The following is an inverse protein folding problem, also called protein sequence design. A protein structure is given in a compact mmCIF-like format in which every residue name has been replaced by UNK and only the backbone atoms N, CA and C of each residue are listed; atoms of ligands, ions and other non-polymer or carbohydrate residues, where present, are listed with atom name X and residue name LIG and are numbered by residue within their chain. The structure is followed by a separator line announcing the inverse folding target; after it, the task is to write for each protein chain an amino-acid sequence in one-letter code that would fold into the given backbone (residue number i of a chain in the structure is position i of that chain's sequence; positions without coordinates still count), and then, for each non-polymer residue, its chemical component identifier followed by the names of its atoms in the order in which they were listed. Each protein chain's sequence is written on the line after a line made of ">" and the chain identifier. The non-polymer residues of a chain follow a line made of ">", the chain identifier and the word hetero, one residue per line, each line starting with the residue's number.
data_IF_216168709812
#
_entry.id   IF_216168709812
#
_cell.length_a   1.000
_cell.length_b   1.000
_cell.length_c   1.000
_cell.angle_alpha   90.00
_cell.angle_beta   90.00
_cell.angle_gamma   90.00
#
_symmetry.space_group_name_H-M   'P 1'
#
loop_
_entity.id
_entity.type
_entity.pdbx_description
1 polymer ?
#
# COMPACT_ATOMS: atom_id res chain seq x y z
N UNK A 1 -8.37 -16.46 36.78
CA UNK A 1 -8.95 -15.82 35.59
C UNK A 1 -8.60 -15.76 34.35
N UNK A 2 -8.78 -16.96 33.00
CA UNK A 2 -8.36 -17.19 31.67
C UNK A 2 -8.02 -16.13 31.27
N UNK A 3 -7.19 -15.40 31.04
CA UNK A 3 -7.18 -14.23 30.01
C UNK A 3 -7.63 -14.72 28.88
N UNK A 4 -8.61 -13.84 28.16
CA UNK A 4 -9.34 -14.21 26.73
C UNK A 4 -8.22 -13.83 26.34
N UNK A 5 -8.34 -15.03 24.67
CA UNK A 5 -7.00 -14.05 23.52
C UNK A 5 -6.97 -13.08 23.40
N UNK A 6 -6.16 -12.31 22.90
CA UNK A 6 -6.38 -11.23 22.50
C UNK A 6 -7.07 -11.25 20.99
N UNK A 7 -7.80 -10.24 20.31
CA UNK A 7 -8.60 -9.74 19.38
C UNK A 7 -7.87 -9.26 18.21
N UNK A 8 -7.82 -9.91 17.01
CA UNK A 8 -7.28 -9.13 15.88
C UNK A 8 -6.68 -8.17 15.74
N UNK A 9 -7.35 -7.20 16.39
CA UNK A 9 -7.95 -5.83 16.33
C UNK A 9 -7.11 -5.16 17.44
N UNK A 10 -6.98 -5.44 18.77
CA UNK A 10 -6.08 -4.93 19.73
C UNK A 10 -4.94 -4.32 19.66
N UNK A 11 -5.21 -2.93 20.13
CA UNK A 11 -4.72 -1.48 19.80
C UNK A 11 -4.43 -1.03 18.72
N UNK A 12 -5.59 -1.35 17.80
CA UNK A 12 -5.31 -0.63 16.80
C UNK A 12 -6.66 0.72 16.65
N UNK A 13 -6.21 1.30 15.87
CA UNK A 13 -6.98 2.71 16.11
C UNK A 13 -8.40 2.55 15.20
N UNK A 14 -9.19 3.29 15.53
CA UNK A 14 -10.51 3.31 14.67
C UNK A 14 -10.21 3.32 13.14
N UNK A 15 -9.49 4.65 13.03
CA UNK A 15 -8.78 4.96 11.41
C UNK A 15 -8.50 3.75 10.63
N UNK A 16 -7.74 3.24 11.35
CA UNK A 16 -6.34 1.88 11.05
C UNK A 16 -7.76 0.95 10.58
N UNK A 17 -9.00 0.61 11.25
CA UNK A 17 -9.75 -0.72 11.22
C UNK A 17 -10.80 0.29 9.85
N UNK A 18 -11.17 1.36 9.74
CA UNK A 18 -12.08 1.49 9.14
C UNK A 18 -11.17 1.24 7.65
N UNK A 19 -9.70 1.83 7.36
CA UNK A 19 -8.66 1.91 6.21
C UNK A 19 -8.62 0.23 5.88
N UNK A 20 -8.70 -0.77 6.76
CA UNK A 20 -8.60 -2.15 6.19
C UNK A 20 -9.72 -2.40 5.98
N UNK A 21 -10.74 -2.01 6.42
CA UNK A 21 -12.07 -2.58 5.80
C UNK A 21 -12.85 -1.84 4.92
N UNK A 22 -11.95 -0.95 4.31
CA UNK A 22 -12.70 0.01 2.83
C UNK A 22 -14.03 1.17 3.93
N UNK A 23 -14.13 1.24 4.91
CA UNK A 23 -14.83 2.09 5.20
C UNK A 23 -14.45 3.47 5.24
N UNK A 24 -14.13 3.87 4.09
CA UNK A 24 -13.62 5.20 3.50
C UNK A 24 -14.50 6.45 3.99
N UNK A 25 -15.75 6.69 3.97
CA UNK A 25 -16.61 7.38 4.90
C UNK A 25 -16.17 7.45 6.02
N UNK A 26 -16.22 6.57 7.13
CA UNK A 26 -15.90 6.50 8.20
C UNK A 26 -14.65 7.49 8.17
N UNK A 27 -13.40 6.60 7.72
CA UNK A 27 -11.84 7.23 7.53
C UNK A 27 -11.84 8.57 7.43
N UNK A 28 -12.31 9.39 6.32
CA UNK A 28 -12.45 10.88 5.89
C UNK A 28 -13.48 11.48 7.21
N UNK A 29 -14.47 11.09 8.05
CA UNK A 29 -14.99 11.41 9.61
C UNK A 29 -14.30 11.06 10.67
N UNK A 30 -13.65 10.30 10.75
CA UNK A 30 -12.48 10.42 11.75
C UNK A 30 -11.29 11.44 11.53
N UNK A 31 -10.80 11.18 10.13
CA UNK A 31 -9.77 12.47 10.13
C UNK A 31 -10.24 14.22 10.24
N UNK A 32 -11.42 14.19 9.77
CA UNK A 32 -12.20 15.62 10.29
C UNK A 32 -12.63 16.12 11.86
N UNK A 33 -12.55 14.41 12.55
CA UNK A 33 -12.68 14.57 13.80
C UNK A 33 -11.30 14.64 14.51
N UNK A 34 -10.25 15.09 13.91
CA UNK A 34 -8.61 14.98 14.08
C UNK A 34 -8.57 13.46 14.66
N UNK A 35 -8.61 12.46 14.06
CA UNK A 35 -7.58 11.51 14.43
C UNK A 35 -6.20 11.65 14.25
N UNK A 36 -5.48 10.60 15.15
CA UNK A 36 -3.72 10.57 14.52
C UNK A 36 -3.60 9.89 13.46
N UNK A 37 -3.73 10.68 12.43
CA UNK A 37 -2.73 10.55 10.90
C UNK A 37 -1.15 9.65 10.91
N UNK A 38 -0.76 10.00 12.05
CA UNK A 38 0.55 9.42 12.64
C UNK A 38 0.60 8.15 13.51
N UNK A 39 -0.54 7.39 13.90
CA UNK A 39 -0.85 6.55 14.78
C UNK A 39 -0.23 5.44 14.41
N UNK A 40 0.38 4.50 15.08
CA UNK A 40 1.11 3.49 15.19
C UNK A 40 0.97 2.78 16.45
N UNK A 41 0.43 0.86 16.30
CA UNK A 41 -0.35 0.52 17.92
C UNK A 41 1.23 0.98 18.61
N UNK A 42 1.20 0.60 19.89
CA UNK A 42 2.46 0.33 21.02
C UNK A 42 3.13 -0.50 20.59
N UNK A 43 4.31 -1.05 21.29
CA UNK A 43 4.80 -1.98 21.67
C UNK A 43 4.06 -3.29 22.74
N UNK A 44 3.63 -2.86 23.36
CA UNK A 44 2.76 -3.80 24.61
C UNK A 44 1.40 -4.42 24.12
N UNK A 45 1.20 -3.77 22.82
CA UNK A 45 -0.07 -4.67 21.99
C UNK A 45 -0.12 -5.91 21.60
N UNK A 46 -0.87 -7.21 21.34
CA UNK A 46 -0.71 -8.46 21.26
C UNK A 46 -0.43 -8.36 19.76
N UNK A 47 -0.21 -7.66 19.07
CA UNK A 47 -0.17 -7.92 17.58
C UNK A 47 1.39 -7.39 17.79
N UNK A 48 1.86 -8.95 16.80
CA UNK A 48 3.34 -9.50 16.33
C UNK A 48 3.82 -7.68 15.20
N UNK A 49 2.72 -7.51 14.51
CA UNK A 49 3.09 -6.72 13.24
C UNK A 49 2.48 -5.34 13.80
N UNK A 50 3.09 -4.79 13.82
CA UNK A 50 2.42 -3.23 13.85
C UNK A 50 2.90 -2.24 13.17
N UNK A 51 1.92 -1.64 12.20
CA UNK A 51 2.14 -0.60 11.18
C UNK A 51 1.49 1.09 11.58
N UNK A 52 2.23 2.09 11.23
CA UNK A 52 1.77 2.95 10.74
C UNK A 52 0.42 3.26 10.35
N UNK A 53 -0.78 4.16 10.57
CA UNK A 53 -1.73 4.09 9.85
C UNK A 53 -1.71 4.10 8.52
N UNK A 54 -0.98 5.26 8.21
CA UNK A 54 -0.33 6.14 6.93
C UNK A 54 -0.14 4.44 6.13
N UNK A 55 0.23 3.24 6.41
CA UNK A 55 0.62 2.05 5.34
C UNK A 55 -0.72 1.38 5.63
N UNK A 56 -1.36 1.01 6.28
CA UNK A 56 -3.06 0.21 5.66
C UNK A 56 -3.92 2.09 4.76
N UNK A 57 -3.75 3.11 4.69
CA UNK A 57 -4.13 4.03 3.82
C UNK A 57 -3.40 3.67 2.13
N UNK A 58 -2.15 3.40 2.50
CA UNK A 58 -1.44 3.04 1.02
C UNK A 58 -1.69 1.70 0.72
N UNK A 59 -2.30 1.11 1.81
CA UNK A 59 -2.67 -0.29 1.32
C UNK A 59 -4.05 -0.03 0.76
N UNK A 60 -4.92 0.70 1.21
CA UNK A 60 -5.87 0.85 1.23
C UNK A 60 -6.21 1.37 -0.72
N UNK A 61 -5.30 2.47 -0.67
CA UNK A 61 -5.26 2.80 -2.37
C UNK A 61 -4.67 1.73 -3.24
N UNK A 62 -3.88 1.26 -3.08
CA UNK A 62 -3.08 0.38 -3.88
C UNK A 62 -4.33 -0.83 -4.26
N UNK A 63 -4.84 -1.67 -3.31
CA UNK A 63 -5.77 -2.56 -3.25
C UNK A 63 -7.21 -2.20 -3.76
N UNK A 64 -7.16 -0.81 -3.93
CA UNK A 64 -8.69 -0.39 -4.43
C UNK A 64 -8.26 0.50 -5.92
N UNK A 65 -7.08 0.31 -6.47
CA UNK A 65 -6.91 0.54 -7.84
C UNK A 65 -7.78 -0.60 -8.55
N UNK A 66 -7.65 0.06 -9.66
CA UNK A 66 -8.49 -1.08 -10.91
C UNK A 66 -7.61 -2.20 -11.08
N UNK A 67 -7.68 -3.60 -10.64
CA UNK A 67 -6.76 -4.71 -10.94
C UNK A 67 -7.37 -5.75 -11.11
N UNK A 68 -7.03 -6.91 -12.35
CA UNK A 68 -7.61 -7.60 -12.76
C UNK A 68 -7.04 -9.00 -12.12
N UNK A 69 -7.77 -10.00 -12.44
CA UNK A 69 -7.42 -11.43 -12.57
C UNK A 69 -7.36 -11.92 -14.26
N UNK A 70 -6.71 -12.88 -14.66
CA UNK A 70 -6.41 -13.07 -15.71
C UNK A 70 -6.29 -14.93 -16.10
N UNK A 71 -7.00 -15.56 -15.63
CA UNK A 71 -6.83 -16.98 -15.93
C UNK A 71 -8.01 -18.10 -16.21
N UNK A 72 -7.71 -19.22 -16.84
CA UNK A 72 -8.28 -19.93 -17.89
C UNK A 72 -9.63 -20.07 -17.20
N UNK A 73 -9.88 -20.28 -15.64
CA UNK A 73 -11.37 -20.78 -15.05
C UNK A 73 -12.16 -19.56 -15.58
N UNK A 74 -11.84 -18.28 -15.17
CA UNK A 74 -12.56 -16.66 -14.48
C UNK A 74 -12.85 -16.13 -15.45
N UNK A 75 -11.62 -16.23 -16.61
CA UNK A 75 -11.09 -15.48 -17.40
C UNK A 75 -10.87 -13.78 -17.58
N UNK A 76 -10.82 -12.91 -17.65
CA UNK A 76 -10.33 -11.43 -17.19
C UNK A 76 -11.76 -10.98 -16.62
N UNK A 77 -11.32 -10.48 -15.04
CA UNK A 77 -12.48 -9.54 -13.86
C UNK A 77 -11.55 -8.50 -13.49
N UNK A 78 -12.13 -7.57 -13.35
CA UNK A 78 -11.53 -6.35 -12.37
C UNK A 78 -12.66 -6.18 -10.93
N UNK A 79 -11.60 -6.08 -9.99
CA UNK A 79 -11.69 -5.62 -8.66
C UNK A 79 -12.48 -4.72 -8.40
N UNK A 80 -12.05 -3.33 -9.11
CA UNK A 80 -12.36 -2.37 -8.56
C UNK A 80 -13.24 -1.15 -9.51
N UNK A 81 -13.73 -0.13 -9.18
CA UNK A 81 -14.07 0.45 -10.14
C UNK A 81 -13.36 1.94 -10.01
N UNK A 82 -13.41 2.48 -10.75
CA UNK A 82 -12.68 3.81 -10.82
C UNK A 82 -13.54 4.91 -9.58
N UNK A 83 -14.62 4.66 -8.85
CA UNK A 83 -15.11 5.18 -7.71
C UNK A 83 -13.87 4.72 -6.89
N UNK A 84 -13.91 3.47 -6.65
CA UNK A 84 -13.49 3.23 -5.53
C UNK A 84 -12.22 3.32 -5.31
N UNK A 85 -11.06 3.61 -6.61
CA UNK A 85 -9.47 3.75 -6.69
C UNK A 85 -9.56 5.20 -6.42
N UNK A 86 -10.67 6.44 -6.71
CA UNK A 86 -10.40 7.26 -6.28
C UNK A 86 -10.79 7.80 -4.79
N UNK A 87 -11.95 6.92 -4.27
CA UNK A 87 -11.79 7.70 -2.67
C UNK A 87 -11.15 7.40 -2.28
N UNK A 88 -10.49 5.74 -2.29
CA UNK A 88 -9.46 5.58 -1.50
C UNK A 88 -7.89 6.53 -1.36
N UNK A 89 -7.92 6.80 -2.70
CA UNK A 89 -6.91 7.95 -3.06
C UNK A 89 -6.66 9.27 -2.38
N UNK A 90 -8.13 9.78 -2.50
CA UNK A 90 -8.27 10.74 -1.60
C UNK A 90 -8.45 10.87 -0.16
N UNK A 91 -8.28 10.04 0.14
CA UNK A 91 -8.32 9.19 2.01
C UNK A 91 -6.84 9.48 2.27
N UNK A 92 -6.01 9.16 1.37
CA UNK A 92 -4.36 8.83 1.55
C UNK A 92 -3.74 10.13 1.35
N UNK A 93 -4.33 11.07 0.06
CA UNK A 93 -3.59 12.34 -0.13
C UNK A 93 -4.24 12.92 1.14
N UNK A 94 -5.41 12.80 1.64
CA UNK A 94 -5.81 13.75 2.97
C UNK A 94 -4.66 13.68 4.09
N UNK A 95 -4.75 12.31 4.47
CA UNK A 95 -3.81 11.94 5.18
C UNK A 95 -2.32 12.79 5.37
N UNK A 96 -1.69 12.51 3.77
CA UNK A 96 -0.61 13.04 3.73
C UNK A 96 -0.40 14.68 3.69
N UNK A 97 -1.41 15.10 3.37
CA UNK A 97 -1.97 16.77 3.47
C UNK A 97 -2.03 17.01 4.85
N UNK A 98 -2.53 16.18 5.37
CA UNK A 98 -2.49 16.71 7.19
C UNK A 98 -1.37 16.30 7.92
N UNK A 99 -0.10 15.78 7.09
CA UNK A 99 1.24 15.56 8.14
C UNK A 99 1.37 14.48 8.03
N UNK A 100 0.70 13.24 7.81
CA UNK A 100 1.12 11.55 8.12
C UNK A 100 2.92 11.60 6.87
N UNK A 101 3.45 11.14 8.06
CA UNK A 101 4.87 10.84 8.16
C UNK A 101 4.85 9.34 6.78
N UNK A 102 5.10 9.62 5.59
CA UNK A 102 5.27 9.08 4.52
C UNK A 102 6.16 7.65 4.90
N UNK A 103 7.46 8.33 5.41
CA UNK A 103 8.79 7.35 5.34
C UNK A 103 8.42 6.63 6.81
N UNK A 104 7.35 6.62 7.79
CA UNK A 104 7.62 5.76 9.06
C UNK A 104 7.44 4.49 8.53
N UNK A 105 8.00 3.70 9.82
CA UNK A 105 8.38 2.58 9.36
C UNK A 105 7.70 1.38 10.43
N UNK A 106 6.89 0.02 9.66
CA UNK A 106 6.44 -0.65 10.35
C UNK A 106 7.61 -1.35 11.45
N UNK A 107 6.64 -2.45 12.49
CA UNK A 107 7.95 -2.94 13.04
C UNK A 107 8.89 -4.16 12.24
N UNK A 108 8.40 -3.97 11.36
CA UNK A 108 9.62 -5.38 10.67
C UNK A 108 10.50 -4.36 9.52
N UNK A 109 10.58 -2.94 9.35
CA UNK A 109 10.93 -2.17 8.89
C UNK A 109 10.65 -1.55 8.01
N UNK A 110 9.95 -1.92 7.12
CA UNK A 110 9.41 -1.36 5.70
C UNK A 110 8.58 -0.13 6.21
N UNK A 111 9.53 0.77 4.97
CA UNK A 111 8.44 2.21 5.09
C UNK A 111 7.64 2.20 3.92
N UNK A 112 6.90 3.33 3.85
CA UNK A 112 5.53 3.31 2.78
C UNK A 112 5.71 3.17 1.28
N UNK A 113 7.34 3.53 1.18
CA UNK A 113 7.68 3.09 -0.69
C UNK A 113 7.74 1.80 -0.53
N UNK A 114 8.20 1.29 0.59
CA UNK A 114 8.24 -0.57 0.52
C UNK A 114 7.08 -1.23 0.83
N UNK A 115 6.00 -0.26 1.69
CA UNK A 115 4.59 -0.83 1.49
C UNK A 115 3.61 -0.95 -0.09
N UNK A 116 4.37 0.44 -0.46
CA UNK A 116 3.65 0.55 -2.06
C UNK A 116 4.04 -0.89 -2.37
N UNK A 117 5.17 -0.88 -2.35
CA UNK A 117 6.05 -1.69 -3.27
C UNK A 117 5.31 -3.18 -3.34
N UNK A 118 5.83 -3.76 -2.40
CA UNK A 118 4.94 -5.36 -1.62
C UNK A 118 3.28 -5.39 -2.18
N UNK A 119 2.53 -4.15 -1.72
CA UNK A 119 1.12 -4.35 -2.14
C UNK A 119 0.91 -4.22 -3.68
N UNK A 120 1.67 -3.46 -4.35
CA UNK A 120 1.43 -3.46 -6.10
C UNK A 120 1.98 -4.66 -6.44
N UNK A 121 2.96 -5.62 -5.98
CA UNK A 121 3.40 -6.65 -6.75
C UNK A 121 2.43 -7.54 -6.43
N UNK A 122 1.33 -7.72 -5.22
CA UNK A 122 0.51 -8.82 -5.42
C UNK A 122 -0.92 -8.19 -6.18
N UNK A 123 -0.85 -7.05 -6.89
CA UNK A 123 -1.91 -6.92 -8.00
C UNK A 123 -1.49 -7.00 -9.26
N UNK A 124 -0.01 -6.46 -9.52
CA UNK A 124 0.74 -6.55 -10.75
C UNK A 124 0.71 -8.10 -11.34
N UNK A 125 0.67 -8.03 -12.73
CA UNK A 125 1.50 -9.36 -13.10
C UNK A 125 2.82 -10.19 -12.68
N UNK A 126 2.63 -11.17 -11.78
CA UNK A 126 3.77 -11.75 -11.35
C UNK A 126 4.93 -12.03 -12.08
N UNK A 127 5.73 -11.41 -11.75
CA UNK A 127 7.26 -11.80 -12.35
C UNK A 127 8.11 -13.24 -12.16
N UNK A 128 8.36 -14.01 -13.39
CA UNK A 128 9.03 -14.96 -13.09
C UNK A 128 11.01 -15.16 -13.81
N UNK A 129 11.15 -15.15 -12.34
CA UNK A 129 12.65 -15.27 -12.46
C UNK A 129 13.90 -16.39 -13.26
N UNK A 130 12.77 -17.44 -13.26
CA UNK A 130 13.68 -18.48 -14.52
C UNK A 130 13.60 -17.86 -15.88
N UNK A 131 12.51 -17.55 -16.47
CA UNK A 131 12.24 -17.14 -17.56
C UNK A 131 12.55 -16.15 -17.87
N UNK A 132 12.55 -14.65 -17.14
CA UNK A 132 12.51 -13.62 -17.54
C UNK A 132 11.62 -12.48 -17.88
N UNK A 133 10.33 -13.30 -17.46
CA UNK A 133 9.12 -12.71 -18.65
C UNK A 133 8.17 -12.64 -17.25
N UNK A 134 7.52 -11.64 -17.14
CA UNK A 134 6.00 -11.67 -16.66
C UNK A 134 4.86 -12.64 -16.90
N UNK A 135 4.00 -13.63 -16.07
CA UNK A 135 3.27 -14.11 -16.39
C UNK A 135 1.80 -13.99 -17.12
N UNK A 136 0.80 -14.31 -17.41
CA UNK A 136 -0.44 -13.51 -18.15
C UNK A 136 -1.42 -13.49 -16.98
N UNK A 137 -1.06 -14.14 -15.57
CA UNK A 137 -2.02 -14.42 -14.59
C UNK A 137 -2.87 -12.70 -14.02
N UNK A 138 -2.31 -11.91 -14.52
CA UNK A 138 -2.96 -10.44 -14.86
C UNK A 138 -2.52 -9.86 -16.04
N UNK A 139 -3.44 -9.11 -16.08
CA UNK A 139 -3.20 -7.74 -17.25
C UNK A 139 -2.90 -6.31 -16.78
N UNK A 140 -1.66 -6.16 -16.93
CA UNK A 140 -1.11 -4.47 -17.01
C UNK A 140 -2.17 -3.74 -17.57
N UNK A 141 -3.21 -3.10 -17.42
CA UNK A 141 -4.33 -2.39 -18.36
C UNK A 141 -3.30 -0.53 -17.86
N UNK A 142 -4.19 -0.16 -18.73
CA UNK A 142 -3.61 1.16 -18.69
C UNK A 142 -4.16 2.10 -17.81
N UNK A 143 -5.35 1.84 -17.06
CA UNK A 143 -6.57 2.06 -16.03
C UNK A 143 -5.70 1.73 -14.41
N UNK A 144 -5.01 0.03 -14.68
CA UNK A 144 -4.35 -0.05 -13.41
C UNK A 144 -3.21 0.69 -13.17
N UNK A 145 -2.04 1.32 -14.32
CA UNK A 145 -0.97 1.74 -14.47
C UNK A 145 -1.26 3.52 -13.78
N UNK A 146 -2.28 4.23 -14.58
CA UNK A 146 -2.82 5.36 -14.02
C UNK A 146 -3.47 5.16 -12.50
N UNK A 147 -3.64 4.66 -11.83
CA UNK A 147 -4.30 4.60 -10.55
C UNK A 147 -2.82 4.25 -9.64
N UNK A 148 -2.04 3.54 -10.03
CA UNK A 148 -0.46 3.06 -8.94
C UNK A 148 -0.03 4.32 -9.66
N UNK A 149 0.38 4.60 -10.59
CA UNK A 149 1.51 5.65 -10.99
C UNK A 149 0.76 7.08 -10.02
N UNK A 150 -0.65 7.68 -10.26
CA UNK A 150 -0.80 8.45 -8.85
C UNK A 150 -0.87 8.60 -7.73
N UNK A 151 -0.59 7.48 -7.21
CA UNK A 151 -0.35 6.85 -5.46
C UNK A 151 1.04 7.04 -5.54
N UNK A 152 1.96 6.66 -6.99
CA UNK A 152 3.60 6.90 -6.39
C UNK A 152 4.29 7.48 -6.71
N UNK A 153 3.42 8.73 -7.77
CA UNK A 153 3.80 10.67 -7.83
C UNK A 153 2.95 10.93 -6.20
N UNK A 154 2.35 11.18 -5.71
CA UNK A 154 2.05 11.44 -4.25
C UNK A 154 3.07 11.24 -3.22
N UNK A 155 3.19 9.95 -3.46
CA UNK A 155 4.67 9.46 -2.44
C UNK A 155 5.90 10.42 -2.33
N UNK A 156 6.46 10.28 -3.92
CA UNK A 156 7.14 11.17 -4.68
C UNK A 156 7.24 12.51 -4.01
N UNK A 157 6.00 13.24 -4.36
CA UNK A 157 5.66 14.80 -4.19
C UNK A 157 5.96 14.72 -2.58
N UNK A 158 5.76 13.88 -1.94
CA UNK A 158 6.03 14.07 -0.33
C UNK A 158 7.04 13.07 0.52
N UNK A 159 8.42 13.57 -0.29
CA UNK A 159 9.50 12.81 -0.25
C UNK A 159 9.62 11.54 0.32
N UNK A 160 9.28 10.24 -0.10
CA UNK A 160 9.23 9.50 0.39
C UNK A 160 10.34 9.05 -0.06
N UNK A 161 11.20 8.21 0.76
CA UNK A 161 12.67 7.87 0.58
C UNK A 161 12.79 6.31 -0.16
N UNK A 162 12.89 6.45 -1.61
CA UNK A 162 13.32 5.45 -2.33
C UNK A 162 14.59 4.53 -2.06
N UNK A 163 15.71 5.03 -1.51
CA UNK A 163 16.97 4.73 -1.19
C UNK A 163 17.02 4.08 0.22
N UNK A 164 16.00 4.14 1.14
CA UNK A 164 15.80 3.88 2.63
C UNK A 164 16.06 2.23 2.15
N UNK A 165 17.15 1.45 3.28
CA UNK A 165 17.55 0.38 3.20
C UNK A 165 16.59 -0.70 4.02
N UNK A 166 15.65 -1.28 3.74
CA UNK A 166 15.21 -2.27 5.10
C UNK A 166 16.04 -3.06 5.76
N UNK A 167 15.81 -3.36 7.00
CA UNK A 167 16.91 -3.69 7.68
C UNK A 167 16.40 -5.79 7.41
N UNK A 168 15.57 -5.74 7.12
CA UNK A 168 15.04 -7.12 6.78
C UNK A 168 16.02 -7.49 5.25
N UNK A 169 15.65 -7.17 4.32
CA UNK A 169 16.04 -7.25 2.98
C UNK A 169 17.45 -7.10 2.75
N UNK A 170 18.15 -6.15 3.56
CA UNK A 170 19.17 -5.74 3.55
C UNK A 170 19.49 -4.00 2.00
N UNK A 171 18.42 -4.22 0.96
CA UNK A 171 18.25 -3.20 0.33
C UNK A 171 17.20 -2.66 -0.39
N UNK A 172 17.26 -1.54 -0.98
CA UNK A 172 16.41 -0.17 -1.30
C UNK A 172 15.17 -1.01 -2.30
N UNK A 173 14.19 -0.25 -2.00
CA UNK A 173 12.92 -0.57 -3.33
C UNK A 173 13.39 -1.16 -4.28
N UNK A 174 14.61 -0.06 -5.14
CA UNK A 174 15.40 0.11 -6.16
C UNK A 174 16.38 -1.15 -6.61
N UNK A 175 17.18 -1.22 -5.41
CA UNK A 175 17.63 -2.77 -5.24
C UNK A 175 16.82 -3.82 -5.47
N UNK A 176 15.93 -3.85 -4.95
CA UNK A 176 15.25 -5.14 -4.69
C UNK A 176 14.56 -5.39 -6.09
N UNK A 177 13.60 -4.89 -6.38
CA UNK A 177 13.00 -4.51 -7.41
C UNK A 177 13.50 -4.27 -8.68
N UNK A 178 14.39 -5.23 -9.40
CA UNK A 178 15.07 -4.92 -10.81
C UNK A 178 14.89 -4.96 -12.12
N UNK A 179 13.24 -6.17 -11.83
CA UNK A 179 12.58 -6.50 -12.73
C UNK A 179 10.85 -6.75 -12.89
N UNK A 180 10.16 -6.91 -13.81
CA UNK A 180 8.62 -7.20 -13.68
C UNK A 180 7.89 -5.71 -13.45
N UNK A 181 6.81 -5.45 -13.58
CA UNK A 181 6.02 -4.12 -13.54
C UNK A 181 6.24 -3.48 -12.60
N UNK A 182 6.51 -4.06 -11.30
CA UNK A 182 7.15 -2.96 -10.10
C UNK A 182 8.34 -2.38 -10.47
N UNK A 183 9.01 -3.02 -11.13
CA UNK A 183 10.39 -2.42 -11.27
C UNK A 183 10.71 -0.90 -12.57
N UNK A 184 9.04 -1.20 -13.08
CA UNK A 184 8.96 -0.90 -14.84
C UNK A 184 8.51 0.55 -14.03
N UNK A 185 7.23 0.31 -12.95
CA UNK A 185 6.55 1.86 -11.84
C UNK A 185 8.06 2.43 -11.45
N UNK A 186 8.72 2.06 -10.73
CA UNK A 186 9.75 3.28 -9.81
C UNK A 186 10.61 3.45 -10.74
N UNK A 187 11.13 2.91 -12.04
CA UNK A 187 12.36 3.54 -13.42
C UNK A 187 11.37 4.53 -13.52
N UNK A 188 10.07 4.22 -14.15
CA UNK A 188 8.95 5.52 -14.59
C UNK A 188 9.10 6.57 -13.79
N UNK A 189 8.80 6.89 -12.82
CA UNK A 189 8.82 7.86 -11.46
C UNK A 189 10.50 8.43 -11.19
N UNK A 190 11.29 7.91 -11.49
CA UNK A 190 12.76 8.59 -11.44
C UNK A 190 12.94 9.51 -12.52
N UNK A 191 12.82 8.39 -13.59
CA UNK A 191 13.37 9.02 -15.00
C UNK A 191 12.34 10.42 -15.66
N UNK A 192 11.28 10.55 -14.59
CA UNK A 192 11.04 11.56 -14.78
C UNK A 192 10.95 12.97 -14.38
N UNK A 193 11.88 12.68 -13.25
CA UNK A 193 12.43 13.52 -12.58
C UNK A 193 13.86 14.40 -12.51
#
# INVERSE_FOLDING_TARGET
>A
MAKQPPKKDDGQSPLQVSLKTGAFEIAEYLIDMGADVNFMEDASCCNAWRAPVIHDAINAAVMNSRWNTNNDIMGFREFSTKQDADRAYRVLERMIELGADVNAVDSYGSSGIWRFCLQAAQILPSYNHSTHCENDDRIFTTELEEDLTRILNLLYQHHADFSYVSPNTKLSVLDFYQEGAVAGLLKKQINVS
#
